data_IF_347599876240
#
_entry.id   IF_347599876240
#
_cell.length_a   1.000
_cell.length_b   1.000
_cell.length_c   1.000
_cell.angle_alpha   90.00
_cell.angle_beta   90.00
_cell.angle_gamma   90.00
#
_symmetry.space_group_name_H-M   'P 1'
#
loop_
_entity.id
_entity.type
_entity.pdbx_description
1 polymer ?
#
# COMPACT_ATOMS: atom_id res chain seq x y z
N UNK A 1 9.17 25.44 -6.17
CA UNK A 1 9.49 24.30 -5.20
C UNK A 1 8.00 24.87 -4.85
N UNK A 2 7.92 23.85 -3.96
CA UNK A 2 6.32 23.78 -3.34
C UNK A 2 7.17 23.93 -1.83
N UNK A 3 6.18 24.88 -0.85
CA UNK A 3 6.90 24.94 0.70
C UNK A 3 5.81 24.66 1.69
N UNK A 4 6.44 23.95 2.80
CA UNK A 4 5.08 24.08 3.51
C UNK A 4 3.75 25.39 3.99
N UNK A 5 4.33 26.42 3.42
CA UNK A 5 3.45 27.31 3.48
C UNK A 5 2.52 27.47 2.21
N UNK A 6 2.71 27.01 1.05
CA UNK A 6 1.69 26.48 -0.22
C UNK A 6 0.95 25.54 0.28
N UNK A 7 1.26 24.34 0.55
CA UNK A 7 0.62 22.78 1.08
C UNK A 7 -0.56 23.98 2.27
N UNK A 8 -0.32 24.04 3.14
CA UNK A 8 -1.39 24.85 4.34
C UNK A 8 -2.19 26.12 3.85
N UNK A 9 -1.62 26.82 2.37
CA UNK A 9 -2.51 27.19 1.99
C UNK A 9 -3.93 26.59 1.15
N UNK A 10 -3.84 25.35 1.03
CA UNK A 10 -4.85 24.33 0.49
C UNK A 10 -5.45 24.57 1.26
N UNK A 11 -6.95 23.78 0.93
CA UNK A 11 -7.85 23.27 1.68
C UNK A 11 -7.69 22.11 2.22
N UNK A 12 -7.60 21.49 3.16
CA UNK A 12 -7.50 20.24 4.32
C UNK A 12 -8.59 19.31 3.64
N UNK A 13 -7.83 17.90 3.42
CA UNK A 13 -8.43 16.92 3.03
C UNK A 13 -9.83 16.75 3.88
N UNK A 14 -11.20 16.06 3.32
CA UNK A 14 -12.26 15.71 4.36
C UNK A 14 -11.26 14.28 5.05
N UNK A 15 -11.89 13.25 5.35
CA UNK A 15 -11.79 12.30 6.03
C UNK A 15 -12.00 11.11 5.42
N UNK A 16 -13.02 11.45 4.35
CA UNK A 16 -13.53 10.45 3.14
C UNK A 16 -12.64 10.97 2.29
N UNK A 17 -11.80 11.98 2.32
CA UNK A 17 -10.91 12.04 0.61
C UNK A 17 -9.90 11.38 1.38
N UNK A 18 -9.67 11.14 2.67
CA UNK A 18 -8.34 10.71 3.38
C UNK A 18 -8.48 9.00 2.63
N UNK A 19 -9.54 8.90 3.51
CA UNK A 19 -9.91 7.32 2.92
C UNK A 19 -9.84 6.59 1.27
N UNK A 20 -10.41 7.10 0.96
CA UNK A 20 -10.08 7.45 -0.31
C UNK A 20 -9.10 7.54 -1.30
N UNK A 21 -8.10 8.53 -0.84
CA UNK A 21 -6.76 8.09 -1.55
C UNK A 21 -6.00 7.41 -0.54
N UNK A 22 -6.50 6.67 0.57
CA UNK A 22 -5.51 5.45 1.12
C UNK A 22 -5.83 4.01 0.11
N UNK A 23 -7.59 4.16 0.02
CA UNK A 23 -7.65 2.63 -0.57
C UNK A 23 -6.39 2.72 -2.15
N UNK A 24 -6.91 4.37 -2.89
CA UNK A 24 -6.54 4.86 -3.94
C UNK A 24 -5.02 4.00 -3.97
N UNK A 25 -4.14 4.65 -3.03
CA UNK A 25 -2.98 4.55 -3.21
C UNK A 25 -2.57 2.71 -3.23
N UNK A 26 -2.94 1.86 -2.49
CA UNK A 26 -3.12 0.36 -2.18
C UNK A 26 -3.18 -0.22 -3.50
N UNK A 27 -4.62 0.25 -4.61
CA UNK A 27 -4.43 -0.04 -5.71
C UNK A 27 -4.46 -0.01 -6.89
N UNK A 28 -3.92 1.44 -6.94
CA UNK A 28 -3.93 2.50 -8.49
C UNK A 28 -2.87 1.76 -8.97
N UNK A 29 -1.74 0.99 -8.84
CA UNK A 29 -0.45 0.96 -9.21
C UNK A 29 -0.19 -1.18 -9.42
N UNK A 30 -0.82 -0.97 -10.71
CA UNK A 30 -0.49 -2.95 -10.77
C UNK A 30 1.52 -3.05 -10.94
N UNK A 31 2.00 -1.92 -11.24
CA UNK A 31 3.42 -2.03 -11.27
C UNK A 31 4.23 -2.07 -9.71
N UNK A 32 3.70 -2.15 -8.50
CA UNK A 32 3.98 -2.03 -7.48
C UNK A 32 4.51 -3.47 -6.87
N UNK A 33 4.17 -4.61 -7.41
CA UNK A 33 4.46 -6.12 -7.80
C UNK A 33 6.08 -5.72 -7.86
N UNK A 34 6.15 -5.29 -8.20
CA UNK A 34 7.76 -4.59 -9.06
C UNK A 34 8.33 -4.00 -8.17
N UNK A 35 8.20 -3.26 -6.99
CA UNK A 35 9.01 -2.41 -6.38
C UNK A 35 10.37 -3.50 -5.78
N UNK A 36 11.90 -3.28 -5.50
CA UNK A 36 12.87 -3.43 -5.01
C UNK A 36 12.62 -4.47 -3.89
N UNK A 37 12.36 -5.72 -3.35
CA UNK A 37 12.25 -6.12 -2.25
C UNK A 37 12.74 -5.72 -0.63
N UNK A 38 13.83 -5.51 -1.45
CA UNK A 38 15.09 -5.19 -0.09
C UNK A 38 14.69 -3.64 0.37
N UNK A 39 14.61 -2.65 -0.83
CA UNK A 39 14.99 -1.32 -0.55
C UNK A 39 13.27 -1.02 -0.48
N UNK A 40 12.49 -1.37 -1.41
CA UNK A 40 11.41 -0.38 -1.52
C UNK A 40 11.27 0.41 -2.50
N UNK A 41 10.29 1.08 -2.50
CA UNK A 41 9.82 2.27 -3.24
C UNK A 41 9.61 3.81 -2.19
N UNK A 42 10.38 4.51 -2.35
CA UNK A 42 10.29 5.56 -1.92
C UNK A 42 9.01 6.48 -2.37
N UNK A 43 8.21 7.16 -1.62
CA UNK A 43 7.01 8.07 -1.61
C UNK A 43 7.29 8.76 -0.38
N UNK A 44 6.53 9.65 -1.48
CA UNK A 44 6.40 11.14 -0.56
C UNK A 44 4.53 11.61 -0.62
N UNK A 45 4.04 12.19 0.01
CA UNK A 45 2.60 12.59 0.03
C UNK A 45 2.81 13.90 0.37
N UNK A 46 1.81 14.94 -0.29
CA UNK A 46 1.61 16.33 -0.25
C UNK A 46 0.20 16.63 -0.49
N UNK A 47 0.22 18.09 -0.58
CA UNK A 47 -0.74 18.48 -0.84
C UNK A 47 -0.69 19.59 -2.56
N UNK A 48 -0.86 19.25 -3.75
CA UNK A 48 -0.72 19.92 -5.11
C UNK A 48 -1.25 20.81 -5.08
N UNK A 49 -1.38 22.28 -5.97
CA UNK A 49 -2.27 22.94 -5.88
C UNK A 49 -2.84 22.52 -7.52
N UNK A 50 -1.82 21.96 -8.34
CA UNK A 50 -2.45 21.07 -9.74
C UNK A 50 -2.95 20.01 -9.70
N UNK A 51 -2.68 19.48 -8.13
CA UNK A 51 -3.65 18.05 -8.20
C UNK A 51 -4.77 17.50 -9.14
N UNK A 52 -4.86 16.43 -9.98
CA UNK A 52 -5.54 15.77 -10.94
C UNK A 52 -5.27 16.90 -12.32
N UNK A 53 -4.81 17.78 -12.10
CA UNK A 53 -4.87 17.95 -13.93
C UNK A 53 -3.92 17.39 -15.00
N UNK A 54 -3.46 16.49 -14.82
CA UNK A 54 -2.79 15.70 -16.09
C UNK A 54 -2.90 14.05 -15.30
N UNK A 55 -4.05 13.75 -14.75
CA UNK A 55 -4.42 12.82 -14.18
C UNK A 55 -4.90 11.75 -16.20
N UNK A 56 -4.28 10.50 -15.73
CA UNK A 56 -4.76 9.87 -17.05
C UNK A 56 -6.51 9.37 -17.20
N UNK A 57 -7.01 9.94 -18.09
CA UNK A 57 -8.36 9.79 -18.94
C UNK A 57 -8.81 8.29 -18.22
N UNK A 58 -8.25 7.71 -18.70
CA UNK A 58 -8.95 6.52 -18.65
C UNK A 58 -8.26 4.88 -17.43
N UNK A 59 -7.15 4.81 -17.10
CA UNK A 59 -6.62 4.18 -16.54
C UNK A 59 -5.63 5.14 -15.70
N UNK A 60 -5.31 5.04 -13.99
CA UNK A 60 -6.21 4.28 -13.09
C UNK A 60 -7.67 4.69 -12.85
N UNK A 61 -9.12 4.30 -12.79
CA UNK A 61 -10.26 5.09 -12.78
C UNK A 61 -10.53 5.46 -11.12
N UNK A 62 -10.96 6.69 -11.33
CA UNK A 62 -11.24 7.17 -10.21
C UNK A 62 -12.77 6.86 -9.41
N UNK A 63 -13.27 7.23 -8.14
CA UNK A 63 -14.54 6.66 -8.39
C UNK A 63 -15.50 7.38 -8.89
N UNK A 64 -15.02 8.93 -8.47
CA UNK A 64 -16.27 9.36 -9.83
C UNK A 64 -15.89 9.44 -11.08
N UNK A 65 -15.18 10.71 -11.38
CA UNK A 65 -15.01 10.72 -13.10
C UNK A 65 -13.23 11.06 -13.58
N UNK A 66 -12.69 10.30 -14.24
CA UNK A 66 -11.43 11.07 -14.77
C UNK A 66 -11.02 12.72 -15.28
N UNK A 67 -11.88 13.43 -14.17
CA UNK A 67 -11.60 14.46 -14.59
C UNK A 67 -11.02 15.49 -13.32
N UNK A 68 -10.58 16.51 -13.30
CA UNK A 68 -9.54 17.58 -12.72
C UNK A 68 -10.62 17.24 -10.94
N UNK A 69 -12.03 17.76 -11.53
CA UNK A 69 -13.14 17.98 -10.60
C UNK A 69 -13.33 16.87 -9.92
N UNK A 70 -13.26 15.66 -10.79
CA UNK A 70 -13.46 14.32 -10.03
C UNK A 70 -12.40 14.03 -9.79
N UNK A 71 -11.15 14.24 -9.11
CA UNK A 71 -9.89 13.62 -8.65
C UNK A 71 -10.31 14.80 -7.62
N UNK A 72 -10.41 16.59 -7.21
CA UNK A 72 -10.44 16.83 -6.37
C UNK A 72 -11.86 16.48 -5.19
N UNK A 73 -12.73 16.14 -5.62
CA UNK A 73 -14.11 15.36 -5.63
C UNK A 73 -13.64 14.32 -4.34
N UNK A 74 -12.43 13.33 -5.20
CA UNK A 74 -12.29 12.26 -5.01
C UNK A 74 -11.30 12.38 -3.63
N UNK A 75 -10.44 12.86 -3.66
CA UNK A 75 -9.20 13.42 -3.08
C UNK A 75 -9.09 14.44 -2.48
N UNK A 76 -8.95 15.76 -2.82
CA UNK A 76 -8.77 17.45 -2.83
C UNK A 76 -7.58 17.53 -3.33
N UNK A 77 -6.73 17.95 -2.60
CA UNK A 77 -5.42 18.06 -2.66
C UNK A 77 -4.44 17.49 -2.81
N UNK A 78 -4.43 16.24 -2.26
CA UNK A 78 -3.30 14.72 -2.05
C UNK A 78 -3.22 14.34 -3.19
N UNK A 79 -1.88 13.94 -3.25
CA UNK A 79 -1.19 13.59 -4.23
C UNK A 79 0.17 13.03 -3.86
N UNK A 80 0.53 12.14 -5.05
CA UNK A 80 2.21 11.85 -4.14
C UNK A 80 3.14 11.85 -4.96
N UNK A 81 4.77 11.52 -4.90
CA UNK A 81 5.79 11.33 -5.62
C UNK A 81 6.05 10.17 -5.25
N UNK A 82 6.64 9.24 -6.16
CA UNK A 82 7.68 8.04 -5.88
C UNK A 82 8.56 7.93 -6.64
N UNK A 83 9.90 7.22 -6.32
CA UNK A 83 11.03 6.67 -6.56
C UNK A 83 11.06 5.47 -6.36
N UNK A 84 12.07 4.70 -7.41
CA UNK A 84 12.47 3.04 -7.24
C UNK A 84 13.85 3.14 -6.62
N UNK A 85 14.96 3.99 -6.72
CA UNK A 85 16.36 4.26 -6.11
C UNK A 85 16.11 5.53 -5.73
N UNK A 86 17.10 5.60 -4.56
CA UNK A 86 17.60 6.93 -4.02
C UNK A 86 17.67 7.94 -4.82
N UNK A 87 19.10 7.22 -5.58
CA UNK A 87 19.71 8.17 -6.89
C UNK A 87 18.65 8.59 -8.05
N UNK A 88 17.57 7.74 -7.83
CA UNK A 88 16.24 8.64 -9.12
C UNK A 88 15.61 10.04 -8.96
N UNK A 89 15.53 10.57 -9.84
CA UNK A 89 14.58 11.54 -9.94
C UNK A 89 12.86 11.53 -9.09
N UNK A 90 12.63 12.12 -8.14
CA UNK A 90 10.79 11.70 -8.26
C UNK A 90 10.28 11.87 -9.72
N UNK A 91 9.32 10.66 -10.00
CA UNK A 91 7.93 10.74 -10.46
C UNK A 91 6.61 11.23 -9.91
N UNK A 92 5.56 11.39 -10.81
CA UNK A 92 4.45 11.96 -10.49
C UNK A 92 3.24 11.86 -11.13
N UNK A 93 2.69 11.11 -10.60
CA UNK A 93 1.17 10.34 -11.71
C UNK A 93 0.24 11.71 -12.35
N UNK A 94 0.51 12.01 -13.81
CA UNK A 94 -0.08 12.69 -14.43
C UNK A 94 0.53 13.92 -14.13
N UNK A 95 2.19 14.17 -14.20
CA UNK A 95 3.09 15.35 -14.73
C UNK A 95 4.06 15.71 -14.01
N UNK A 96 4.91 16.53 -14.56
CA UNK A 96 6.39 16.64 -13.55
C UNK A 96 6.43 16.91 -12.43
N UNK A 97 6.99 15.54 -11.48
CA UNK A 97 7.40 16.45 -10.08
C UNK A 97 8.22 17.44 -9.77
N UNK A 98 7.22 18.08 -8.82
CA UNK A 98 7.43 19.93 -8.07
C UNK A 98 8.47 19.40 -6.90
N UNK A 99 9.61 20.15 -7.34
CA UNK A 99 10.69 20.44 -6.62
C UNK A 99 10.22 20.99 -4.79
N UNK A 100 9.96 19.99 -3.71
CA UNK A 100 9.18 20.04 -2.42
C UNK A 100 10.26 20.50 -1.66
N UNK A 101 10.16 21.38 -0.80
CA UNK A 101 11.04 21.69 0.53
C UNK A 101 11.45 20.60 1.29
N UNK A 102 12.49 20.67 2.11
CA UNK A 102 13.09 19.30 2.81
C UNK A 102 11.93 18.98 4.24
N UNK A 103 10.86 20.13 4.44
CA UNK A 103 9.71 20.09 5.99
C UNK A 103 8.80 18.87 5.23
N UNK A 104 8.37 19.09 4.10
CA UNK A 104 7.57 18.64 3.49
C UNK A 104 8.38 17.03 2.96
N UNK A 105 8.98 17.07 2.19
CA UNK A 105 10.06 15.66 2.21
C UNK A 105 9.89 14.79 3.21
N UNK A 106 10.72 15.54 4.23
CA UNK A 106 10.92 14.64 5.94
C UNK A 106 9.29 14.61 6.63
N UNK A 107 8.05 15.04 6.42
CA UNK A 107 7.26 14.51 6.75
C UNK A 107 6.14 13.74 6.45
N UNK A 108 6.07 14.10 5.01
CA UNK A 108 5.03 13.05 3.61
C UNK A 108 5.87 11.89 3.24
N UNK A 109 7.33 11.59 3.44
CA UNK A 109 8.13 10.54 3.12
C UNK A 109 7.89 8.93 3.75
N UNK A 110 7.77 7.57 3.07
CA UNK A 110 7.35 6.92 3.50
C UNK A 110 7.96 5.92 2.63
N UNK A 111 8.18 4.75 3.24
CA UNK A 111 8.69 3.17 1.92
C UNK A 111 7.13 2.53 1.62
N UNK A 112 6.86 1.84 0.57
CA UNK A 112 6.24 1.34 0.51
C UNK A 112 7.04 -0.08 -0.33
N UNK A 113 6.70 -1.30 -0.01
CA UNK A 113 7.71 -2.89 -0.51
C UNK A 113 6.34 -3.18 -1.58
N UNK A 114 6.78 -4.24 -2.25
CA UNK A 114 6.22 -5.06 -3.37
C UNK A 114 4.79 -5.50 -2.72
N UNK A 115 5.07 -6.23 -1.52
CA UNK A 115 3.67 -6.94 -1.25
C UNK A 115 2.68 -5.90 -0.31
N UNK A 116 2.87 -4.67 -0.87
CA UNK A 116 1.72 -3.78 -0.53
C UNK A 116 0.48 -4.12 -2.44
N UNK A 117 1.10 -4.54 -3.35
CA UNK A 117 0.10 -5.24 -4.24
C UNK A 117 -0.58 -6.30 -3.70
N UNK A 118 -1.97 -6.11 -4.42
CA UNK A 118 -2.89 -7.83 -4.08
C UNK A 118 -2.51 -9.17 -5.15
N UNK A 119 -1.74 -8.09 -6.18
CA UNK A 119 -1.15 -9.12 -7.20
C UNK A 119 0.58 -8.97 -7.42
N UNK A 120 1.33 -9.74 -6.12
CA UNK A 120 2.68 -9.88 -5.68
C UNK A 120 2.70 -11.39 -6.09
N UNK A 121 3.88 -11.53 -6.54
CA UNK A 121 4.54 -12.89 -6.72
C UNK A 121 5.82 -12.82 -6.74
N UNK A 122 6.20 -14.20 -5.74
CA UNK A 122 7.77 -14.08 -5.59
C UNK A 122 8.88 -14.25 -6.43
N UNK A 123 8.10 -14.70 -7.96
CA UNK A 123 9.62 -15.13 -8.87
C UNK A 123 10.42 -14.34 -9.04
N UNK A 124 9.64 -13.04 -9.29
CA UNK A 124 10.55 -11.60 -9.38
C UNK A 124 11.13 -11.35 -8.11
N UNK A 125 11.48 -11.99 -7.22
CA UNK A 125 12.39 -11.72 -5.78
C UNK A 125 12.77 -12.88 -5.45
N UNK A 126 13.10 -13.79 -6.19
CA UNK A 126 13.91 -15.03 -5.21
C UNK A 126 15.12 -14.81 -5.09
N UNK A 127 15.82 -13.83 -5.83
CA UNK A 127 16.82 -13.43 -5.48
C UNK A 127 17.37 -12.22 -4.26
N UNK A 128 16.46 -12.05 -4.08
CA UNK A 128 16.39 -11.09 -2.67
C UNK A 128 15.70 -11.75 -1.79
N UNK A 129 15.10 -13.10 -1.96
CA UNK A 129 14.59 -13.67 -0.86
C UNK A 129 15.78 -14.62 0.05
N UNK A 130 16.74 -15.08 -1.15
CA UNK A 130 17.89 -15.75 -0.51
C UNK A 130 18.84 -14.45 0.28
N UNK A 131 19.01 -13.16 -0.31
CA UNK A 131 19.52 -12.74 0.24
C UNK A 131 18.99 -12.31 1.96
N UNK A 132 18.23 -12.49 1.90
CA UNK A 132 17.03 -12.26 3.32
C UNK A 132 17.63 -13.06 4.20
N UNK A 133 17.57 -14.45 3.39
CA UNK A 133 18.20 -15.98 4.09
C UNK A 133 19.13 -15.54 5.07
N UNK A 134 20.30 -15.19 3.58
CA UNK A 134 21.61 -15.21 4.36
C UNK A 134 22.10 -13.95 5.45
N UNK A 135 21.18 -13.53 5.97
CA UNK A 135 21.02 -12.22 6.78
C UNK A 135 21.17 -10.79 6.31
N UNK A 136 20.52 -10.31 4.99
CA UNK A 136 20.73 -9.42 4.66
C UNK A 136 19.50 -8.45 5.24
N UNK A 137 20.10 -7.50 5.90
CA UNK A 137 18.54 -6.72 6.84
C UNK A 137 17.17 -6.14 5.66
N UNK A 138 16.07 -6.45 6.65
CA UNK A 138 15.15 -6.13 6.04
C UNK A 138 14.19 -5.85 7.09
N UNK A 139 12.72 -4.84 7.41
CA UNK A 139 12.36 -4.49 7.94
C UNK A 139 11.33 -5.67 8.78
N UNK A 140 10.92 -6.82 7.56
CA UNK A 140 9.91 -7.85 7.83
C UNK A 140 10.85 -9.06 7.33
N UNK A 141 11.99 -8.93 7.27
CA UNK A 141 12.62 -10.36 7.06
C UNK A 141 12.28 -11.62 7.46
N UNK A 142 11.53 -11.56 8.76
CA UNK A 142 10.86 -13.22 9.39
C UNK A 142 9.13 -13.30 8.46
N UNK A 143 8.49 -12.31 8.67
CA UNK A 143 7.70 -12.14 7.50
C UNK A 143 7.00 -12.72 6.36
N UNK A 144 8.51 -11.91 5.46
CA UNK A 144 8.98 -12.59 3.95
C UNK A 144 8.80 -13.88 3.78
N UNK A 145 10.00 -14.15 5.10
CA UNK A 145 10.80 -15.55 4.81
C UNK A 145 9.69 -16.90 4.67
N UNK A 146 8.76 -16.75 6.08
CA UNK A 146 7.22 -17.02 6.20
C UNK A 146 6.35 -17.35 5.25
N UNK A 147 6.53 -15.99 4.88
CA UNK A 147 5.35 -15.93 3.21
C UNK A 147 5.73 -16.72 1.90
N UNK A 148 7.29 -16.42 2.11
CA UNK A 148 7.54 -17.03 0.75
C UNK A 148 8.15 -18.58 1.00
N UNK A 149 8.24 -19.10 2.08
CA UNK A 149 7.87 -20.34 2.32
C UNK A 149 6.73 -20.82 2.37
N UNK A 150 5.75 -21.02 2.58
CA UNK A 150 4.16 -20.73 2.86
C UNK A 150 3.53 -21.21 1.64
N UNK A 151 4.24 -19.70 0.44
CA UNK A 151 3.84 -20.16 -0.43
C UNK A 151 4.16 -21.48 -1.75
N UNK A 152 5.34 -21.87 -1.23
CA UNK A 152 5.64 -22.69 -2.02
C UNK A 152 5.21 -24.36 -1.40
N UNK A 153 4.50 -24.28 -0.19
CA UNK A 153 3.91 -25.73 0.46
C UNK A 153 2.59 -25.35 0.06
N UNK A 154 1.90 -24.55 -0.55
CA UNK A 154 0.30 -24.64 -0.72
C UNK A 154 0.19 -25.49 -1.34
N UNK A 155 0.42 -25.98 -2.48
CA UNK A 155 0.20 -26.41 -3.13
C UNK A 155 0.34 -27.87 -3.11
N UNK A 156 1.61 -28.40 -2.49
CA UNK A 156 1.30 -29.52 -1.91
C UNK A 156 0.72 -30.14 -0.51
N UNK A 157 0.22 -28.95 0.34
CA UNK A 157 -0.36 -28.87 0.95
C UNK A 157 -1.95 -29.46 0.63
N UNK A 158 -2.32 -28.65 -0.42
CA UNK A 158 -3.51 -28.87 -1.10
C UNK A 158 -3.85 -30.19 -1.89
N UNK A 159 -2.95 -30.70 -2.27
CA UNK A 159 -2.94 -31.31 -2.79
C UNK A 159 -3.20 -33.06 -1.57
N UNK A 160 -2.55 -33.03 -0.55
CA UNK A 160 -3.06 -33.82 0.14
C UNK A 160 -4.27 -33.65 1.45
N UNK A 161 -5.17 -32.48 0.67
CA UNK A 161 -6.12 -32.61 0.89
C UNK A 161 -7.26 -33.57 0.63
N UNK A 162 -8.34 -34.17 1.50
CA UNK A 162 -9.18 -34.97 0.68
C UNK A 162 -10.26 -34.16 0.25
N UNK A 163 -11.10 -34.50 -0.30
CA UNK A 163 -12.41 -33.74 -1.00
C UNK A 163 -13.23 -33.52 -0.07
N UNK A 164 -13.30 -33.81 1.16
CA UNK A 164 -14.18 -33.37 2.08
C UNK A 164 -13.83 -31.89 2.40
N UNK A 165 -12.27 -31.90 2.53
CA UNK A 165 -11.64 -31.08 3.16
C UNK A 165 -11.41 -29.52 2.38
N UNK A 166 -11.26 -30.34 1.31
CA UNK A 166 -11.22 -29.13 0.20
C UNK A 166 -12.92 -28.50 -0.20
N UNK A 167 -13.81 -29.35 -0.29
CA UNK A 167 -15.28 -28.64 -0.18
C UNK A 167 -15.41 -27.76 1.31
N UNK A 168 -15.10 -27.76 2.33
CA UNK A 168 -14.85 -26.96 3.54
C UNK A 168 -14.34 -25.72 3.11
N UNK A 169 -13.06 -25.61 2.08
CA UNK A 169 -12.46 -24.50 2.17
C UNK A 169 -12.99 -23.70 0.87
N UNK A 170 -13.61 -24.78 -0.41
CA UNK A 170 -14.08 -23.80 -1.83
C UNK A 170 -14.86 -22.78 -1.35
N UNK A 171 -16.39 -22.30 -0.17
CA UNK A 171 -16.98 -21.46 -0.15
C UNK A 171 -16.36 -20.32 0.55
N UNK A 172 -14.80 -20.71 1.24
CA UNK A 172 -13.75 -19.57 1.61
C UNK A 172 -13.20 -18.79 0.12
N UNK A 173 -13.01 -18.93 -0.75
CA UNK A 173 -12.65 -18.53 -2.11
C UNK A 173 -13.42 -17.56 -2.59
N UNK A 174 -15.16 -17.98 -2.22
CA UNK A 174 -15.84 -16.94 -3.08
C UNK A 174 -16.21 -15.96 -2.05
N UNK A 175 -15.46 -14.58 -2.43
CA UNK A 175 -14.93 -13.57 -1.70
C UNK A 175 -16.47 -13.01 -0.79
N UNK A 176 -17.00 -13.57 -0.21
CA UNK A 176 -18.29 -13.46 0.87
C UNK A 176 -17.22 -13.91 1.93
N UNK A 177 -16.26 -13.31 2.25
CA UNK A 177 -15.25 -13.34 3.60
C UNK A 177 -16.16 -13.49 5.26
N UNK A 178 -17.45 -13.26 5.22
CA UNK A 178 -18.39 -13.77 6.58
C UNK A 178 -18.80 -15.29 6.68
N UNK A 179 -18.10 -16.26 6.01
CA UNK A 179 -18.09 -17.36 6.67
C UNK A 179 -17.51 -18.16 7.70
N UNK A 180 -17.91 -17.29 9.13
CA UNK A 180 -17.55 -17.52 10.50
C UNK A 180 -17.27 -18.97 10.62
N UNK A 181 -16.14 -18.93 10.45
CA UNK A 181 -15.73 -20.38 11.13
C UNK A 181 -15.76 -20.61 11.96
N UNK A 182 -16.39 -21.63 12.35
CA UNK A 182 -16.78 -21.92 13.91
C UNK A 182 -15.33 -22.44 14.51
N UNK A 183 -14.80 -21.45 15.19
CA UNK A 183 -13.43 -22.22 15.99
C UNK A 183 -13.54 -23.48 16.48
N UNK A 184 -13.07 -24.71 16.13
CA UNK A 184 -12.97 -25.82 17.01
C UNK A 184 -13.49 -26.98 16.16
N UNK A 185 -14.00 -26.79 14.93
CA UNK A 185 -14.35 -27.60 13.84
C UNK A 185 -13.61 -28.21 12.40
N UNK A 186 -13.29 -27.31 12.57
CA UNK A 186 -12.06 -27.57 11.30
C UNK A 186 -10.92 -28.89 11.41
N UNK A 187 -11.16 -29.78 10.46
CA UNK A 187 -10.04 -30.77 10.41
C UNK A 187 -8.73 -30.05 10.32
N UNK A 188 -7.35 -30.72 10.95
CA UNK A 188 -5.77 -30.53 11.00
C UNK A 188 -5.47 -30.00 9.83
N UNK A 189 -5.49 -30.90 8.76
CA UNK A 189 -5.17 -30.60 7.74
C UNK A 189 -5.47 -29.47 7.20
N UNK A 190 -6.89 -29.07 7.08
CA UNK A 190 -7.64 -27.68 6.97
C UNK A 190 -6.75 -26.58 7.45
N UNK A 191 -6.57 -26.50 8.41
CA UNK A 191 -6.31 -25.48 9.50
C UNK A 191 -5.08 -25.47 8.89
N UNK A 192 -3.88 -25.95 8.69
CA UNK A 192 -2.58 -26.29 8.88
C UNK A 192 -2.32 -25.26 7.36
N UNK A 193 -3.53 -25.49 6.21
CA UNK A 193 -3.63 -25.34 4.75
C UNK A 193 -3.85 -23.72 4.96
N UNK A 194 -4.98 -23.38 5.47
CA UNK A 194 -5.24 -21.64 6.01
C UNK A 194 -4.48 -21.17 6.72
N UNK A 195 -3.59 -21.95 7.42
CA UNK A 195 -2.50 -21.09 8.17
C UNK A 195 -1.29 -20.22 6.77
N UNK A 196 -1.16 -21.33 6.35
CA UNK A 196 -0.01 -21.29 5.33
C UNK A 196 -1.08 -19.87 4.28
N UNK A 197 -2.40 -20.06 3.72
CA UNK A 197 -2.56 -19.25 2.67
C UNK A 197 -2.51 -17.30 3.77
N UNK A 198 -2.94 -17.55 5.24
CA UNK A 198 -2.91 -16.06 6.04
C UNK A 198 -1.48 -15.52 6.02
N UNK A 199 0.01 -16.38 5.32
CA UNK A 199 1.01 -15.79 5.53
C UNK A 199 1.50 -14.22 4.72
N UNK A 200 0.77 -14.80 3.65
CA UNK A 200 0.98 -13.27 2.61
C UNK A 200 0.04 -12.24 3.14
N UNK A 201 -1.42 -12.84 3.67
CA UNK A 201 -1.83 -11.59 4.12
C UNK A 201 -1.53 -10.54 5.46
N UNK A 202 -0.81 -11.73 5.90
CA UNK A 202 -0.02 -10.32 7.15
C UNK A 202 0.82 -9.50 6.72
N UNK A 203 1.90 -10.11 5.74
CA UNK A 203 2.69 -9.48 5.17
C UNK A 203 2.20 -8.13 4.32
N UNK A 204 1.45 -8.09 3.44
CA UNK A 204 0.24 -7.11 3.08
C UNK A 204 0.02 -6.48 4.14
N UNK A 205 -0.97 -6.84 5.34
CA UNK A 205 -1.38 -5.85 5.84
C UNK A 205 -0.27 -5.04 7.21
N UNK A 206 0.82 -5.64 7.09
CA UNK A 206 1.77 -4.80 7.58
C UNK A 206 2.18 -3.29 6.71
N UNK A 207 2.19 -3.64 5.58
CA UNK A 207 2.07 -2.53 4.60
C UNK A 207 1.31 -1.20 4.50
N UNK A 208 0.15 -2.24 4.43
CA UNK A 208 -1.49 -1.37 4.80
C UNK A 208 -0.97 -0.58 6.11
N UNK A 209 -0.58 -1.11 7.25
CA UNK A 209 -0.51 -0.11 8.31
C UNK A 209 0.65 0.43 8.04
N UNK A 210 1.65 0.49 7.61
CA UNK A 210 2.72 1.34 7.20
C UNK A 210 2.33 2.77 6.66
N UNK A 211 1.47 2.77 5.40
CA UNK A 211 0.87 3.45 4.89
C UNK A 211 0.14 4.33 5.71
N UNK A 212 -0.81 3.87 6.39
CA UNK A 212 -1.81 4.13 7.31
C UNK A 212 -1.15 5.52 7.86
N UNK A 213 0.00 4.94 8.76
CA UNK A 213 0.63 5.93 9.47
C UNK A 213 1.46 6.48 9.14
N UNK A 214 2.44 6.71 7.98
CA UNK A 214 2.44 7.52 7.19
C UNK A 214 1.28 8.79 6.94
N UNK A 215 0.28 8.54 6.37
CA UNK A 215 -0.79 9.83 5.96
C UNK A 215 -1.14 9.88 6.83
N UNK A 216 -1.41 9.58 8.32
CA UNK A 216 -2.07 10.42 9.64
C UNK A 216 -1.00 10.93 9.77
N UNK A 217 0.30 10.81 9.86
CA UNK A 217 1.46 11.53 10.37
C UNK A 217 1.63 12.94 9.26
N UNK A 218 1.47 12.56 8.57
CA UNK A 218 1.03 13.95 6.96
C UNK A 218 -0.26 14.82 7.67
N UNK A 219 -1.35 14.08 7.67
CA UNK A 219 -2.31 14.95 7.73
C UNK A 219 -2.36 15.34 9.45
N UNK A 220 -1.66 14.72 10.67
CA UNK A 220 -1.57 15.36 12.27
C UNK A 220 -0.48 16.38 11.76
N UNK A 221 0.07 17.17 10.88
CA UNK A 221 0.89 17.92 10.59
C UNK A 221 0.47 19.22 10.23
N UNK A 222 -0.63 18.71 9.08
CA UNK A 222 -1.68 19.73 8.49
C UNK A 222 -2.26 20.49 9.21
N UNK A 223 -2.75 19.27 10.33
CA UNK A 223 -3.72 20.20 11.39
C UNK A 223 -3.00 20.46 12.54
N UNK A 224 -1.60 20.76 13.19
CA UNK A 224 -0.72 21.34 14.02
C UNK A 224 -0.57 22.47 13.42
N UNK A 225 -0.39 22.43 11.93
CA UNK A 225 0.23 24.18 11.48
C UNK A 225 -1.06 25.27 11.27
N UNK A 226 -2.00 24.98 11.23
CA UNK A 226 -3.19 25.78 11.51
C UNK A 226 -3.36 26.15 12.58
N UNK A 227 -2.98 25.91 13.50
CA UNK A 227 -3.71 26.31 14.89
C UNK A 227 -2.48 27.49 15.63
N UNK A 228 -1.64 27.91 14.99
CA UNK A 228 -0.61 28.97 15.21
C UNK A 228 -0.90 29.98 14.62
N UNK A 229 -2.13 29.93 13.46
CA UNK A 229 -2.12 31.14 12.98
C UNK A 229 -3.58 31.62 13.35
N UNK A 230 -4.77 31.16 14.54
CA UNK A 230 -5.72 31.67 15.18
C UNK A 230 -5.47 32.63 16.25
N UNK A 231 -4.82 33.50 16.47
CA UNK A 231 -4.37 34.13 18.34
C UNK A 231 -6.32 34.53 18.48
N UNK A 232 -6.71 34.46 19.46
CA UNK A 232 -8.41 34.83 20.18
C UNK A 232 -8.55 36.42 19.79
#
# INVERSE_FOLDING_TARGET
MLTAADVRALPTPTDAQWLAFENHLVTVHSWYKHLPLLQGGEFVVFLAPDAGKNYPMQHPKLPTENTVEGYRCAFGHLDYLWRISSDDPFDRDGGTAPFLDAELIAIGRFTLYPYISEEFYWSVHEDDVVRIEQGQLHPHAAEILNAFYAEGQLEDAWDELSDADKALIDPMDDEDENVAIQEGLLPTPVLEYLELRTCYGKLHERALKQLKVALSRFKHWLESGDRRGRSP
#
